data_IF_480217091990
#
_entry.id   IF_480217091990
#
_cell.length_a   1.000
_cell.length_b   1.000
_cell.length_c   1.000
_cell.angle_alpha   90.00
_cell.angle_beta   90.00
_cell.angle_gamma   90.00
#
_symmetry.space_group_name_H-M   'P 1'
#
loop_
_entity.id
_entity.type
_entity.pdbx_description
1 polymer ?
#
# COMPACT_ATOMS: atom_id res chain seq x y z
N UNK A 1 -9.86 23.58 4.59
CA UNK A 1 -9.56 22.43 3.35
C UNK A 1 -8.13 22.17 3.61
N UNK A 2 -6.94 21.04 4.24
CA UNK A 2 -5.99 21.18 3.94
C UNK A 2 -5.53 19.52 2.82
N UNK A 3 -4.38 20.19 2.13
CA UNK A 3 -3.73 19.20 0.80
C UNK A 3 -2.56 18.40 0.89
N UNK A 4 -2.19 17.60 1.18
CA UNK A 4 -1.11 16.39 2.13
C UNK A 4 -0.84 16.17 0.22
N UNK A 5 0.61 15.85 0.02
CA UNK A 5 1.26 15.92 -1.19
C UNK A 5 1.94 14.02 -0.29
N UNK A 6 1.87 12.97 -0.86
CA UNK A 6 2.08 11.99 0.05
C UNK A 6 2.73 10.87 -0.89
N UNK A 7 3.72 10.17 -0.54
CA UNK A 7 4.40 9.04 -1.00
C UNK A 7 5.60 8.61 0.00
N UNK A 8 5.63 7.11 -0.05
CA UNK A 8 5.83 6.29 0.56
C UNK A 8 5.25 5.98 1.87
N UNK A 9 6.16 5.22 2.64
CA UNK A 9 5.77 4.66 3.95
C UNK A 9 5.49 5.64 5.01
N UNK A 10 5.85 6.59 5.18
CA UNK A 10 6.55 7.84 6.04
C UNK A 10 5.17 8.38 6.25
N UNK A 11 4.47 8.97 5.05
CA UNK A 11 3.43 9.76 4.58
C UNK A 11 2.02 9.94 5.33
N UNK A 12 1.89 8.06 5.30
CA UNK A 12 0.66 7.71 6.15
C UNK A 12 0.15 8.10 7.45
N UNK A 13 1.67 7.89 8.35
CA UNK A 13 1.22 8.52 9.42
C UNK A 13 0.94 9.65 9.67
N UNK A 14 1.49 10.57 8.58
CA UNK A 14 0.76 12.18 8.66
C UNK A 14 -0.68 12.57 8.59
N UNK A 15 -1.15 11.35 7.17
CA UNK A 15 -2.34 11.93 7.05
C UNK A 15 -3.35 11.22 7.85
N UNK A 16 -3.00 9.98 8.32
CA UNK A 16 -3.78 9.96 9.74
C UNK A 16 -3.68 10.82 11.19
N UNK A 17 -2.72 10.90 10.97
CA UNK A 17 -2.59 12.26 12.07
C UNK A 17 -3.50 13.26 11.93
N UNK A 18 -3.43 14.10 10.44
CA UNK A 18 -4.69 14.65 10.10
C UNK A 18 -5.53 14.15 10.08
N UNK A 19 -6.16 13.10 9.53
CA UNK A 19 -7.69 12.30 9.53
C UNK A 19 -8.35 12.13 10.68
N UNK A 20 -7.35 12.24 11.93
CA UNK A 20 -7.91 12.06 13.17
C UNK A 20 -8.66 13.46 14.08
N UNK A 21 -7.94 14.35 13.60
CA UNK A 21 -8.68 15.63 14.10
C UNK A 21 -9.29 16.47 12.96
N UNK A 22 -9.71 15.96 11.74
CA UNK A 22 -10.16 16.99 10.78
C UNK A 22 -10.87 15.63 9.80
N UNK A 23 -11.78 16.39 8.73
CA UNK A 23 -12.78 15.58 7.82
C UNK A 23 -12.62 16.23 6.45
N UNK A 24 -12.05 17.38 6.48
CA UNK A 24 -11.71 18.18 5.13
C UNK A 24 -10.04 17.86 4.61
N UNK A 25 -9.88 17.27 4.62
CA UNK A 25 -8.37 16.84 4.00
C UNK A 25 -8.47 16.23 2.54
N UNK A 26 -7.46 16.51 2.05
CA UNK A 26 -7.03 16.18 0.21
C UNK A 26 -5.77 15.67 0.54
N UNK A 27 -5.73 14.39 -0.09
CA UNK A 27 -4.48 13.43 -0.08
C UNK A 27 -3.99 12.97 -1.83
N UNK A 28 -2.80 14.17 -2.04
CA UNK A 28 -2.20 13.61 -3.58
C UNK A 28 -1.69 13.00 -3.13
N UNK A 29 -1.57 11.78 -4.09
CA UNK A 29 -0.13 10.52 -3.56
C UNK A 29 0.50 10.29 -4.87
N UNK A 30 1.71 9.79 -4.60
CA UNK A 30 2.64 9.65 -5.68
C UNK A 30 1.94 8.49 -6.62
N UNK A 31 2.59 8.47 -7.60
CA UNK A 31 1.82 7.66 -9.00
C UNK A 31 3.80 6.85 -9.60
N UNK A 32 4.36 7.32 -9.07
CA UNK A 32 5.94 6.83 -9.88
C UNK A 32 6.18 5.45 -9.76
N UNK A 33 5.90 5.09 -8.39
CA UNK A 33 5.86 3.53 -7.84
C UNK A 33 5.20 2.58 -8.40
N UNK A 34 4.06 2.85 -9.07
CA UNK A 34 2.74 1.67 -9.93
C UNK A 34 3.21 1.20 -10.66
N UNK A 35 3.02 0.07 -10.93
CA UNK A 35 3.64 -0.88 -11.73
C UNK A 35 2.51 -2.12 -12.16
N UNK A 36 2.84 -2.96 -13.23
CA UNK A 36 1.98 -4.04 -13.46
C UNK A 36 2.51 -5.35 -12.99
N UNK A 37 2.10 -6.31 -12.46
CA UNK A 37 2.43 -7.35 -11.91
C UNK A 37 1.72 -8.80 -11.97
N UNK A 38 1.68 -9.46 -12.75
CA UNK A 38 0.69 -10.87 -12.62
C UNK A 38 -0.40 -10.11 -13.50
N UNK A 39 -0.47 -9.37 -14.26
CA UNK A 39 -1.38 -9.12 -15.29
C UNK A 39 -2.68 -8.32 -13.97
N UNK A 40 -2.15 -7.59 -12.94
CA UNK A 40 -2.68 -6.46 -12.11
C UNK A 40 -2.02 -5.17 -11.79
N UNK A 41 -2.52 -4.24 -12.15
CA UNK A 41 -2.28 -2.91 -11.89
C UNK A 41 -2.17 -2.51 -10.37
N UNK A 42 -1.05 -2.66 -9.86
CA UNK A 42 -0.73 -2.49 -8.10
C UNK A 42 0.08 -0.73 -8.78
N UNK A 43 -0.70 -0.46 -7.19
CA UNK A 43 -0.42 1.01 -6.76
C UNK A 43 0.04 1.60 -4.99
N UNK A 44 1.54 0.99 -5.03
CA UNK A 44 1.71 0.81 -4.00
C UNK A 44 1.44 1.52 -2.57
N UNK A 45 1.71 3.33 -2.99
CA UNK A 45 1.70 4.51 -2.38
C UNK A 45 0.06 5.00 -1.70
N UNK A 46 -0.57 4.31 -2.91
CA UNK A 46 -2.18 5.05 -2.96
C UNK A 46 -2.69 3.60 -2.15
N UNK A 47 -2.18 2.78 -2.31
CA UNK A 47 -2.65 1.42 -1.05
C UNK A 47 -2.54 1.62 -0.19
N UNK A 48 -1.28 2.32 0.35
CA UNK A 48 -0.83 2.21 1.52
C UNK A 48 -1.91 3.52 2.51
N UNK A 49 -2.13 4.52 1.26
CA UNK A 49 -2.99 5.53 2.14
C UNK A 49 -4.19 5.28 2.61
N UNK A 50 -4.84 4.48 1.87
CA UNK A 50 -6.21 3.64 1.67
C UNK A 50 -6.58 2.81 2.76
N UNK A 51 -5.00 1.70 2.99
CA UNK A 51 -5.68 0.93 4.50
C UNK A 51 -5.10 1.47 5.65
N UNK A 52 -3.95 2.70 5.62
CA UNK A 52 -3.50 3.54 6.73
C UNK A 52 -5.00 4.25 7.28
N UNK A 53 -6.03 4.68 6.06
CA UNK A 53 -7.08 5.52 6.94
C UNK A 53 -8.21 4.90 6.96
N UNK A 54 -8.07 3.45 6.35
CA UNK A 54 -9.38 2.42 6.90
C UNK A 54 -9.26 0.98 7.89
N UNK A 55 -7.70 1.79 8.66
CA UNK A 55 -7.13 1.30 9.54
C UNK A 55 -6.75 -0.46 9.45
N UNK A 56 -6.62 -0.29 8.20
CA UNK A 56 -6.48 -2.04 8.04
C UNK A 56 -5.19 -1.99 7.43
N UNK A 57 -4.10 -0.87 7.68
CA UNK A 57 -2.75 -0.82 7.35
C UNK A 57 -1.84 -1.69 8.42
N UNK A 58 -0.75 -2.82 7.85
CA UNK A 58 0.07 -3.46 8.79
C UNK A 58 0.87 -2.48 9.53
N UNK A 59 0.82 -2.30 10.79
CA UNK A 59 2.06 -1.36 10.94
C UNK A 59 3.53 -1.73 11.46
N UNK A 60 3.43 -2.84 11.83
CA UNK A 60 4.83 -2.99 11.94
C UNK A 60 5.93 -2.99 10.73
N UNK A 61 4.99 -3.55 9.68
CA UNK A 61 5.57 -3.47 8.10
C UNK A 61 5.72 -2.12 7.68
N UNK A 62 4.80 -1.53 7.77
CA UNK A 62 4.27 -0.06 7.32
C UNK A 62 4.26 -0.13 6.05
N UNK A 63 3.61 -0.87 5.71
CA UNK A 63 2.60 -1.37 4.31
C UNK A 63 2.18 -2.34 4.32
N UNK A 64 0.99 -2.82 3.40
CA UNK A 64 -0.02 -3.93 2.98
C UNK A 64 -1.16 -4.14 4.25
N UNK A 65 -1.78 -5.07 4.06
CA UNK A 65 -3.08 -5.02 5.15
C UNK A 65 -2.34 -6.23 6.24
N UNK A 66 -2.65 -5.74 7.53
CA UNK A 66 -2.92 -6.19 8.62
C UNK A 66 -3.21 -7.83 8.58
N UNK A 67 -2.46 -8.93 9.01
CA UNK A 67 -3.14 -10.45 8.84
C UNK A 67 -2.95 -10.93 7.45
N UNK A 68 -2.18 -9.95 6.62
CA UNK A 68 -2.25 -10.50 5.13
C UNK A 68 -1.48 -12.19 4.78
N UNK A 69 -2.51 -12.61 4.76
CA UNK A 69 -2.27 -14.08 3.91
C UNK A 69 -1.07 -14.32 2.02
N UNK A 70 0.12 -14.83 2.76
CA UNK A 70 0.78 -14.93 1.36
C UNK A 70 0.84 -16.13 0.45
N UNK A 71 -0.09 -16.85 1.03
CA UNK A 71 -0.17 -18.69 0.12
C UNK A 71 0.03 -18.29 -1.50
N UNK A 72 -1.23 -17.33 -2.01
CA UNK A 72 -0.58 -17.47 -3.24
C UNK A 72 0.73 -17.29 -3.72
N UNK A 73 1.56 -16.00 -3.69
CA UNK A 73 2.75 -15.81 -3.37
C UNK A 73 3.80 -17.18 -3.08
N UNK A 74 3.80 -17.52 -2.37
CA UNK A 74 4.79 -18.35 -2.21
C UNK A 74 4.33 -19.47 -3.09
N UNK A 75 3.03 -19.71 -3.41
CA UNK A 75 2.53 -21.05 -4.09
C UNK A 75 3.20 -20.58 -5.29
N UNK A 76 3.36 -19.47 -6.07
CA UNK A 76 3.31 -18.77 -7.38
C UNK A 76 5.52 -18.87 -7.44
N UNK A 77 5.83 -18.60 -6.42
CA UNK A 77 7.15 -18.67 -6.31
C UNK A 77 8.00 -19.92 -6.76
N UNK A 78 6.94 -21.00 -5.72
CA UNK A 78 7.31 -22.65 -5.97
C UNK A 78 7.36 -23.10 -7.40
N UNK A 79 5.84 -22.42 -7.99
CA UNK A 79 5.66 -22.75 -9.36
C UNK A 79 6.78 -22.54 -10.29
N UNK A 80 7.44 -20.98 -10.13
CA UNK A 80 7.58 -20.28 -10.96
C UNK A 80 9.65 -21.26 -10.94
N UNK A 81 10.29 -21.59 -9.30
CA UNK A 81 11.23 -22.02 -9.69
C UNK A 81 11.33 -23.49 -10.24
N UNK A 82 10.38 -24.07 -9.91
CA UNK A 82 9.58 -25.47 -10.26
C UNK A 82 9.98 -25.50 -11.94
N UNK A 83 9.27 -24.83 -12.52
CA UNK A 83 9.11 -24.70 -13.83
C UNK A 83 10.30 -23.45 -14.97
N UNK A 84 10.92 -23.09 -14.50
CA UNK A 84 12.13 -22.61 -14.51
C UNK A 84 11.58 -20.83 -15.69
N UNK A 85 10.79 -20.59 -14.67
CA UNK A 85 9.91 -19.28 -15.87
C UNK A 85 10.81 -18.30 -14.80
N UNK A 86 11.70 -17.83 -14.40
CA UNK A 86 12.31 -16.67 -13.80
C UNK A 86 13.68 -16.54 -15.02
#
# INVERSE_FOLDING_TARGET
MITILAGGSGSVKLVRGFASQRSDINVIVNVGDNYWLYGMYICPDIDTITYGLADLLDHDKGWGIKKIRLDFYDRWKFLEKKHGLG
#
